data_IF_827087014044
#
_entry.id   IF_827087014044
#
_cell.length_a   1.000
_cell.length_b   1.000
_cell.length_c   1.000
_cell.angle_alpha   90.00
_cell.angle_beta   90.00
_cell.angle_gamma   90.00
#
_symmetry.space_group_name_H-M   'P 1'
#
loop_
_entity.id
_entity.type
_entity.pdbx_description
1 polymer ?
#
# COMPACT_ATOMS: atom_id res chain seq x y z
N UNK A 1 14.68 -26.46 -6.87
CA UNK A 1 13.23 -26.93 -6.50
C UNK A 1 12.53 -25.59 -6.26
N UNK A 2 11.81 -24.88 -6.89
CA UNK A 2 11.20 -23.13 -6.67
C UNK A 2 10.01 -23.91 -6.03
N UNK A 3 9.47 -23.76 -4.41
CA UNK A 3 8.47 -23.53 -4.18
C UNK A 3 7.84 -22.31 -4.45
N UNK A 4 6.34 -21.98 -5.06
CA UNK A 4 6.35 -20.97 -5.79
C UNK A 4 5.16 -21.01 -5.13
N UNK A 5 5.34 -20.38 -3.87
CA UNK A 5 4.74 -19.45 -2.48
C UNK A 5 3.21 -19.09 -3.30
N UNK A 6 2.31 -19.53 -3.94
CA UNK A 6 1.37 -18.90 -3.95
C UNK A 6 0.19 -18.51 -2.62
N UNK A 7 0.77 -17.76 -1.88
CA UNK A 7 0.17 -16.85 -0.90
C UNK A 7 -1.07 -16.16 -1.97
N UNK A 8 -2.29 -16.94 -2.15
CA UNK A 8 -3.34 -15.74 -2.44
C UNK A 8 -3.24 -14.43 -2.02
N UNK A 9 -3.34 -13.44 -2.27
CA UNK A 9 -3.77 -12.20 -1.69
C UNK A 9 -4.96 -12.11 -0.83
N UNK A 10 -5.20 -11.98 0.16
CA UNK A 10 -6.35 -11.86 0.84
C UNK A 10 -7.51 -11.11 0.20
N UNK A 11 -8.43 -12.28 -1.08
CA UNK A 11 -9.74 -11.60 -1.03
C UNK A 11 -10.30 -11.29 -0.10
N UNK A 12 -10.59 -10.45 0.18
CA UNK A 12 -11.40 -10.15 1.98
C UNK A 12 -13.04 -10.67 0.68
N UNK A 13 -13.07 -11.72 0.92
CA UNK A 13 -14.83 -12.27 0.92
C UNK A 13 -15.15 -11.40 2.03
N UNK A 14 -15.90 -10.53 1.76
CA UNK A 14 -17.01 -9.90 2.39
C UNK A 14 -17.89 -10.59 2.00
N UNK A 15 -18.13 -11.57 3.63
CA UNK A 15 -19.50 -12.11 3.48
C UNK A 15 -20.42 -11.84 3.76
N UNK A 16 -21.36 -12.22 2.46
CA UNK A 16 -22.74 -10.90 2.04
C UNK A 16 -23.54 -11.78 3.33
N UNK A 17 -23.73 -11.64 4.15
CA UNK A 17 -24.55 -11.66 5.28
C UNK A 17 -25.81 -11.33 4.10
N UNK A 18 -26.98 -12.47 4.22
CA UNK A 18 -28.11 -12.34 3.48
C UNK A 18 -29.07 -11.75 3.80
N UNK A 19 -28.79 -10.47 3.90
CA UNK A 19 -30.00 -9.17 4.08
C UNK A 19 -30.39 -8.52 2.84
N UNK A 20 -31.77 -9.49 2.32
CA UNK A 20 -31.96 -8.67 1.14
C UNK A 20 -32.41 -7.25 1.12
N UNK A 21 -31.65 -6.26 1.35
CA UNK A 21 -30.88 -5.01 0.92
C UNK A 21 -30.66 -4.51 -0.03
N UNK A 22 -31.74 -4.30 -0.65
CA UNK A 22 -31.44 -3.00 -1.97
C UNK A 22 -29.90 -2.78 -1.96
N UNK A 23 -29.07 -2.74 -3.16
CA UNK A 23 -27.65 -2.03 -3.37
C UNK A 23 -27.39 -0.90 -3.10
N UNK A 24 -28.77 0.17 -3.04
CA UNK A 24 -28.84 1.42 -2.82
C UNK A 24 -28.89 1.70 -1.19
N UNK A 25 -30.08 0.44 -0.98
CA UNK A 25 -29.81 1.22 0.88
C UNK A 25 -28.68 0.52 1.52
N UNK A 26 -28.15 -0.21 0.84
CA UNK A 26 -26.45 -0.51 1.69
C UNK A 26 -25.53 0.46 1.20
N UNK A 27 -25.54 0.95 -0.04
CA UNK A 27 -24.95 1.86 -0.24
C UNK A 27 -24.66 3.21 0.50
N UNK A 28 -26.19 3.56 0.56
CA UNK A 28 -26.76 4.67 1.27
C UNK A 28 -26.63 4.28 3.07
N UNK A 29 -26.91 3.23 3.50
CA UNK A 29 -26.29 2.54 4.79
C UNK A 29 -24.23 2.55 5.01
N UNK A 30 -23.92 2.03 4.16
CA UNK A 30 -22.59 2.59 3.86
C UNK A 30 -22.32 3.90 4.02
N UNK A 31 -22.57 5.04 3.15
CA UNK A 31 -22.20 6.40 3.08
C UNK A 31 -23.01 6.80 4.45
N UNK A 32 -23.86 6.17 5.12
CA UNK A 32 -24.07 6.28 6.33
C UNK A 32 -23.16 6.08 7.32
N UNK A 33 -21.83 5.02 7.60
CA UNK A 33 -21.30 4.96 8.49
C UNK A 33 -19.96 5.29 8.46
N UNK A 34 -19.94 5.94 7.17
CA UNK A 34 -18.32 6.51 6.69
C UNK A 34 -18.18 7.53 7.81
N UNK A 35 -17.03 8.07 8.12
CA UNK A 35 -16.26 8.99 8.86
C UNK A 35 -14.51 8.95 9.06
N UNK A 36 -14.11 10.14 9.23
CA UNK A 36 -12.89 10.53 9.28
C UNK A 36 -11.90 9.41 8.93
N UNK A 37 -12.40 8.61 10.66
CA UNK A 37 -11.74 7.21 11.41
C UNK A 37 -11.75 6.10 10.15
N UNK A 38 -12.40 6.08 9.24
CA UNK A 38 -12.63 5.01 7.87
C UNK A 38 -11.88 5.73 6.74
N UNK A 39 -11.08 6.66 6.81
CA UNK A 39 -10.22 7.04 5.76
C UNK A 39 -8.64 6.67 6.29
N UNK A 40 -8.86 6.05 7.63
CA UNK A 40 -7.22 5.18 8.04
C UNK A 40 -7.94 3.89 8.43
N UNK A 41 -6.76 3.05 7.91
CA UNK A 41 -6.80 1.71 8.19
C UNK A 41 -7.50 1.35 9.40
N UNK A 42 -8.53 0.38 9.55
CA UNK A 42 -9.60 -0.25 10.56
C UNK A 42 -8.10 -0.35 11.72
N UNK A 43 -8.75 0.06 13.11
CA UNK A 43 -8.26 0.10 14.36
C UNK A 43 -8.00 -1.64 14.28
N UNK A 44 -8.75 -2.15 13.73
CA UNK A 44 -8.42 -4.04 13.96
C UNK A 44 -7.60 -4.68 13.30
N UNK A 45 -7.15 -3.98 12.16
CA UNK A 45 -6.36 -4.24 10.85
C UNK A 45 -4.95 -4.39 11.48
N UNK A 46 -4.58 -5.84 11.89
CA UNK A 46 -3.09 -5.97 12.10
C UNK A 46 -2.09 -5.71 10.94
N UNK A 47 -2.27 -5.89 10.06
CA UNK A 47 -1.74 -5.71 8.86
C UNK A 47 -1.02 -4.52 8.37
N UNK A 48 -1.90 -3.28 8.50
CA UNK A 48 -1.33 -2.07 8.75
C UNK A 48 -0.65 -1.74 10.06
N UNK A 49 -1.25 -1.89 11.15
CA UNK A 49 -0.69 -1.53 12.19
C UNK A 49 0.78 -2.09 12.40
N UNK A 50 1.12 -3.41 12.23
CA UNK A 50 1.99 -3.57 12.08
C UNK A 50 3.49 -3.21 10.98
N UNK A 51 2.76 -2.17 10.58
CA UNK A 51 3.36 -2.02 8.96
C UNK A 51 3.55 -3.09 8.14
N UNK A 52 2.86 -4.24 7.84
CA UNK A 52 3.17 -5.48 6.93
C UNK A 52 2.76 -4.78 5.64
N UNK A 53 1.85 -3.72 5.92
CA UNK A 53 0.78 -4.07 4.49
C UNK A 53 1.72 -3.34 3.94
N UNK A 54 2.24 -1.67 4.48
CA UNK A 54 2.97 -1.13 4.00
C UNK A 54 4.20 -1.69 3.20
N UNK A 55 4.85 -2.81 3.99
CA UNK A 55 5.93 -3.61 3.60
C UNK A 55 5.85 -4.30 2.33
N UNK A 56 4.36 -4.35 2.33
CA UNK A 56 4.17 -5.16 0.46
C UNK A 56 3.70 -4.33 -0.28
N UNK A 57 3.17 -3.13 -0.03
CA UNK A 57 2.64 -2.15 -1.20
C UNK A 57 3.58 -0.99 -1.22
N UNK A 58 5.17 -0.64 -0.55
CA UNK A 58 6.18 0.22 -0.95
C UNK A 58 6.91 -0.29 -2.42
N UNK A 59 6.57 -1.63 -2.75
CA UNK A 59 7.01 -2.27 -4.66
C UNK A 59 5.57 -1.92 -5.56
N UNK A 60 4.54 -1.79 -4.82
CA UNK A 60 3.33 -1.87 -5.81
C UNK A 60 2.98 -0.48 -5.58
N UNK A 61 3.19 0.70 -5.11
CA UNK A 61 2.62 1.75 -5.40
C UNK A 61 4.21 3.09 -5.52
N UNK A 62 3.67 4.23 -6.84
CA UNK A 62 4.77 4.61 -6.96
C UNK A 62 4.95 6.22 -6.64
N UNK A 63 5.95 6.56 -5.99
CA UNK A 63 5.92 7.45 -5.02
C UNK A 63 6.62 8.28 -5.47
N UNK A 64 6.29 10.10 -5.65
CA UNK A 64 7.01 11.18 -6.05
C UNK A 64 6.74 12.19 -5.08
N UNK A 65 8.20 12.02 -4.82
CA UNK A 65 8.40 13.01 -3.62
C UNK A 65 9.24 14.36 -3.91
N UNK A 66 8.48 15.06 -3.51
CA UNK A 66 8.52 16.87 -3.94
C UNK A 66 9.19 16.91 -5.47
N UNK A 67 8.05 15.87 -6.34
CA UNK A 67 8.38 16.01 -8.23
C UNK A 67 9.37 15.20 -8.42
N UNK A 68 10.26 14.70 -7.77
CA UNK A 68 11.28 13.26 -7.86
C UNK A 68 10.79 12.26 -7.90
N UNK A 69 10.32 11.29 -8.82
CA UNK A 69 10.06 9.89 -8.96
C UNK A 69 11.18 9.20 -8.17
N UNK A 70 10.51 8.00 -7.45
CA UNK A 70 11.37 7.12 -6.97
C UNK A 70 11.03 6.00 -7.72
N UNK A 71 12.23 5.70 -8.29
CA UNK A 71 11.95 4.05 -8.96
C UNK A 71 11.67 2.81 -8.17
N UNK A 72 10.80 2.26 -8.18
CA UNK A 72 10.44 0.99 -7.44
C UNK A 72 11.52 -0.29 -7.40
N UNK A 73 12.58 -0.22 -8.66
CA UNK A 73 13.76 -1.11 -7.82
C UNK A 73 14.66 -0.62 -6.99
N UNK A 74 15.13 0.68 -6.79
CA UNK A 74 15.70 1.12 -5.72
C UNK A 74 15.16 0.73 -4.14
N UNK A 75 13.71 0.40 -4.41
CA UNK A 75 12.52 0.19 -2.88
C UNK A 75 12.82 -1.40 -2.91
N UNK A 76 12.75 -2.20 -4.19
CA UNK A 76 12.81 -3.40 -4.19
C UNK A 76 14.37 -4.02 -3.53
N UNK A 77 15.42 -3.08 -4.04
CA UNK A 77 17.04 -3.30 -3.84
C UNK A 77 16.92 -3.32 -2.43
N UNK A 78 16.65 -2.35 -1.46
CA UNK A 78 16.78 -2.27 -0.17
C UNK A 78 16.29 -3.34 0.38
N UNK A 79 14.86 -3.75 0.12
CA UNK A 79 14.28 -4.42 0.51
C UNK A 79 14.63 -5.92 0.52
N UNK A 80 15.40 -6.09 -0.27
CA UNK A 80 15.79 -7.13 -0.83
C UNK A 80 17.48 -7.54 0.00
N UNK A 81 17.96 -6.30 0.25
CA UNK A 81 19.49 -6.15 0.78
C UNK A 81 18.66 -6.65 2.89
N UNK A 82 17.52 -6.38 3.34
CA UNK A 82 17.30 -6.55 4.38
C UNK A 82 16.91 -7.99 4.20
N UNK A 83 16.61 -8.89 4.33
CA UNK A 83 16.24 -10.44 3.93
C UNK A 83 17.22 -11.00 4.53
N UNK A 84 17.37 -11.59 5.71
CA UNK A 84 18.04 -12.44 6.26
C UNK A 84 18.34 -14.06 4.89
N UNK A 85 19.52 -14.09 4.82
CA UNK A 85 19.83 -15.30 3.92
C UNK A 85 20.20 -16.40 5.22
N UNK A 86 19.28 -17.07 5.75
CA UNK A 86 19.64 -18.33 6.70
C UNK A 86 20.66 -19.00 5.36
N UNK A 87 21.81 -20.04 6.04
CA UNK A 87 22.42 -20.67 5.14
C UNK A 87 21.50 -21.79 5.71
N UNK A 88 20.89 -22.92 4.79
CA UNK A 88 20.45 -24.08 4.77
C UNK A 88 21.38 -25.31 5.34
N UNK A 89 22.89 -24.86 5.24
CA UNK A 89 23.86 -25.83 5.75
C UNK A 89 24.25 -25.40 7.30
N UNK A 90 23.87 -24.37 7.86
CA UNK A 90 23.86 -24.41 8.86
C UNK A 90 22.94 -23.12 9.78
N UNK A 91 22.25 -24.21 10.05
CA UNK A 91 20.82 -23.63 10.57
C UNK A 91 21.20 -23.31 12.47
N UNK A 92 21.52 -22.43 12.97
CA UNK A 92 22.29 -21.37 14.65
C UNK A 92 21.23 -22.30 15.35
N UNK A 93 19.81 -22.85 15.47
CA UNK A 93 18.81 -23.34 16.24
C UNK A 93 19.30 -25.11 16.27
N UNK A 94 19.51 -25.87 14.97
CA UNK A 94 20.02 -26.85 15.11
C UNK A 94 21.67 -27.45 15.40
N UNK A 95 22.57 -26.19 15.44
CA UNK A 95 24.18 -26.36 16.03
C UNK A 95 24.12 -26.31 17.46
N UNK A 96 22.77 -25.71 18.22
CA UNK A 96 23.16 -25.98 19.49
C UNK A 96 21.41 -27.04 20.31
N UNK A 97 21.01 -27.73 19.13
CA UNK A 97 19.80 -28.32 19.22
C UNK A 97 20.09 -30.10 19.96
N UNK A 98 21.46 -30.13 19.58
CA UNK A 98 21.67 -31.93 19.66
C UNK A 98 22.10 -32.31 21.09
N UNK A 99 21.89 -32.93 21.27
CA UNK A 99 21.45 -33.44 22.76
C UNK A 99 23.12 -33.56 23.34
N UNK A 100 22.85 -33.16 24.79
CA UNK A 100 23.81 -33.06 26.34
C UNK A 100 24.39 -34.38 25.92
N UNK A 101 25.63 -34.78 25.73
CA UNK A 101 26.28 -36.03 26.03
C UNK A 101 26.84 -35.73 27.36
N UNK A 102 25.84 -37.25 28.22
CA UNK A 102 26.44 -37.38 29.58
C UNK A 102 27.27 -38.49 29.37
N UNK A 103 28.38 -38.13 30.72
CA UNK A 103 29.89 -38.53 30.26
C UNK A 103 29.97 -39.56 31.48
N UNK A 104 29.06 -40.87 31.41
CA UNK A 104 28.66 -42.17 32.27
C UNK A 104 29.93 -42.29 33.11
N UNK A 105 30.82 -42.00 32.71
CA UNK A 105 33.05 -42.13 33.58
C UNK A 105 32.89 -41.37 34.80
N UNK A 106 32.34 -39.79 34.05
CA UNK A 106 32.52 -38.80 35.46
C UNK A 106 31.31 -38.30 36.04
N UNK A 107 29.86 -38.74 35.54
CA UNK A 107 28.56 -37.58 36.22
C UNK A 107 28.43 -36.39 36.12
N UNK A 108 29.17 -36.18 34.90
CA UNK A 108 29.40 -34.84 34.94
C UNK A 108 28.86 -34.03 33.46
N UNK A 109 27.96 -33.25 33.21
CA UNK A 109 27.67 -32.35 31.62
C UNK A 109 28.55 -32.51 30.85
N UNK A 110 29.12 -33.19 29.75
CA UNK A 110 30.16 -32.18 29.02
C UNK A 110 29.42 -31.21 28.12
N UNK A 111 30.29 -30.28 28.32
CA UNK A 111 29.46 -28.99 27.92
C UNK A 111 30.36 -29.10 26.17
N UNK A 112 29.84 -28.63 25.33
CA UNK A 112 30.53 -29.41 23.64
C UNK A 112 31.03 -27.82 23.74
N UNK A 113 32.50 -27.38 23.20
CA UNK A 113 33.19 -26.63 23.02
C UNK A 113 32.40 -25.36 21.93
N UNK A 114 31.56 -25.79 21.49
CA UNK A 114 30.55 -24.80 20.22
C UNK A 114 29.54 -24.02 21.24
N UNK A 115 29.78 -24.43 22.58
CA UNK A 115 28.50 -24.02 23.16
C UNK A 115 28.91 -22.83 24.66
N UNK A 116 30.49 -22.91 24.91
CA UNK A 116 30.89 -21.92 25.59
C UNK A 116 30.80 -20.85 24.91
N UNK A 117 30.89 -19.77 25.78
CA UNK A 117 30.89 -18.61 25.17
C UNK A 117 32.03 -18.18 23.75
N UNK A 118 33.17 -18.96 23.87
CA UNK A 118 34.20 -18.68 23.16
C UNK A 118 33.61 -19.32 21.52
N UNK A 119 33.45 -20.47 21.43
CA UNK A 119 32.76 -21.32 20.45
C UNK A 119 31.36 -20.88 19.95
N UNK A 120 30.27 -19.90 20.95
CA UNK A 120 29.18 -19.64 20.49
C UNK A 120 29.58 -18.22 19.92
N UNK A 121 31.06 -17.45 20.16
CA UNK A 121 31.28 -16.17 19.62
C UNK A 121 31.88 -16.53 18.28
N UNK A 122 32.62 -17.77 17.81
CA UNK A 122 33.30 -18.46 16.58
C UNK A 122 32.32 -18.38 15.30
N UNK A 123 31.02 -19.51 16.30
CA UNK A 123 30.33 -19.94 15.00
C UNK A 123 29.36 -18.76 15.02
N UNK A 124 29.21 -17.73 15.49
CA UNK A 124 28.35 -16.40 15.40
C UNK A 124 29.34 -15.63 14.25
N UNK A 125 30.79 -15.42 14.36
CA UNK A 125 31.54 -14.93 13.54
C UNK A 125 31.74 -15.62 11.69
N UNK A 126 31.60 -16.63 12.35
CA UNK A 126 31.28 -17.87 10.64
C UNK A 126 29.57 -17.66 10.28
N UNK A 127 28.88 -17.96 11.09
CA UNK A 127 28.02 -17.44 10.12
C UNK A 127 27.56 -15.83 10.02
N UNK A 128 28.25 -14.60 10.50
CA UNK A 128 28.46 -13.35 9.83
C UNK A 128 28.85 -13.36 8.65
N UNK A 129 30.41 -13.91 8.43
CA UNK A 129 31.09 -14.41 7.07
C UNK A 129 30.51 -15.00 5.87
N UNK A 130 29.51 -16.01 6.15
CA UNK A 130 28.86 -16.38 5.22
C UNK A 130 27.15 -15.69 5.12
N UNK A 131 26.90 -15.40 6.31
CA UNK A 131 26.04 -14.37 5.43
C UNK A 131 26.32 -12.83 4.46
N UNK A 132 27.52 -12.44 4.40
CA UNK A 132 28.36 -11.38 3.83
C UNK A 132 28.64 -11.81 2.54
N UNK A 133 28.93 -13.30 2.50
CA UNK A 133 29.70 -13.86 0.88
C UNK A 133 27.80 -14.53 0.59
N UNK A 134 27.13 -14.84 0.73
CA UNK A 134 25.20 -14.79 0.38
C UNK A 134 24.63 -13.77 -0.09
N UNK A 135 25.49 -12.62 0.58
CA UNK A 135 24.95 -11.19 0.46
C UNK A 135 25.52 -10.47 -0.88
N UNK A 136 26.27 -10.87 -1.02
CA UNK A 136 26.81 -10.42 -2.50
C UNK A 136 26.65 -11.74 -3.33
N UNK A 137 26.57 -12.43 -3.52
CA UNK A 137 26.50 -13.51 -4.30
C UNK A 137 24.51 -13.26 -5.19
N UNK A 138 23.59 -12.65 -4.17
CA UNK A 138 22.40 -12.38 -4.56
C UNK A 138 22.11 -11.08 -4.85
N UNK A 139 23.00 -10.05 -4.80
CA UNK A 139 23.13 -8.82 -5.28
C UNK A 139 23.37 -9.29 -7.01
N UNK A 140 24.57 -10.16 -6.87
CA UNK A 140 25.06 -10.74 -8.39
C UNK A 140 23.48 -10.86 -9.37
N UNK A 141 23.11 -11.81 -8.58
CA UNK A 141 21.77 -12.51 -9.43
C UNK A 141 20.31 -11.46 -9.28
N UNK A 142 20.38 -10.38 -7.94
CA UNK A 142 19.12 -9.50 -8.23
C UNK A 142 19.50 -8.88 -9.37
N UNK A 143 20.54 -8.26 -9.19
CA UNK A 143 21.04 -7.39 -10.55
C UNK A 143 21.04 -7.96 -12.01
N UNK A 144 21.20 -8.98 -12.27
CA UNK A 144 21.17 -9.89 -13.03
C UNK A 144 19.86 -10.40 -13.78
N UNK A 145 19.13 -10.47 -12.51
CA UNK A 145 17.66 -10.90 -12.62
C UNK A 145 16.98 -9.16 -13.24
N UNK A 146 17.04 -8.26 -12.39
CA UNK A 146 16.88 -6.85 -12.54
C UNK A 146 17.25 -6.35 -14.58
N UNK A 147 18.16 -6.72 -15.09
CA UNK A 147 18.72 -6.31 -16.56
C UNK A 147 17.91 -7.25 -17.49
N UNK A 148 17.12 -8.31 -16.94
CA UNK A 148 17.05 -9.59 -17.79
C UNK A 148 15.30 -9.20 -17.82
N UNK A 149 15.00 -8.80 -16.81
CA UNK A 149 13.69 -7.88 -16.83
C UNK A 149 12.88 -7.27 -18.36
N UNK A 150 12.22 -7.58 -19.31
CA UNK A 150 11.67 -7.13 -20.58
C UNK A 150 11.25 -5.65 -20.15
N UNK A 151 10.51 -5.28 -18.99
CA UNK A 151 10.08 -4.03 -18.56
C UNK A 151 11.46 -3.04 -18.11
N UNK A 152 12.27 -3.60 -17.57
CA UNK A 152 13.42 -3.18 -17.23
C UNK A 152 13.88 -1.90 -18.72
N UNK A 153 14.16 -0.59 -18.95
CA UNK A 153 14.40 0.41 -19.33
C UNK A 153 16.43 0.04 -19.95
N UNK A 154 16.74 0.73 -21.00
CA UNK A 154 18.19 0.67 -21.53
C UNK A 154 19.24 1.40 -20.44
N UNK A 155 18.51 2.51 -19.74
CA UNK A 155 19.20 3.54 -18.60
C UNK A 155 18.97 2.77 -17.78
N UNK A 156 18.16 1.79 -16.98
CA UNK A 156 18.23 1.11 -16.19
C UNK A 156 19.30 -0.13 -15.94
N UNK A 157 20.04 -0.10 -17.21
CA UNK A 157 20.85 -1.30 -16.93
C UNK A 157 22.28 -0.42 -16.89
N UNK A 158 22.30 0.38 -16.99
CA UNK A 158 24.06 1.43 -16.86
C UNK A 158 24.58 1.12 -15.78
N UNK A 159 25.93 1.63 -15.98
CA UNK A 159 26.80 1.14 -14.77
C UNK A 159 26.58 2.11 -13.63
N UNK A 160 26.13 3.62 -14.17
CA UNK A 160 25.45 4.44 -13.43
C UNK A 160 24.50 4.06 -12.30
N UNK A 161 23.20 3.42 -13.10
CA UNK A 161 22.08 2.99 -12.07
C UNK A 161 22.60 1.50 -11.37
N UNK A 162 23.50 1.43 -12.18
CA UNK A 162 23.65 -0.24 -11.05
C UNK A 162 24.50 0.72 -9.61
N UNK A 163 25.15 1.59 -9.64
CA UNK A 163 25.58 1.86 -8.19
C UNK A 163 24.54 2.83 -7.57
N UNK A 164 23.68 3.29 -7.56
CA UNK A 164 22.55 3.55 -7.07
C UNK A 164 21.98 2.35 -6.54
N UNK A 165 21.50 1.15 -7.71
CA UNK A 165 20.91 0.32 -7.27
C UNK A 165 21.74 -0.77 -5.99
N UNK A 166 22.98 -0.54 -6.03
CA UNK A 166 23.79 -1.64 -4.95
C UNK A 166 23.88 -0.72 -3.72
N UNK A 167 23.48 0.61 -3.78
CA UNK A 167 23.93 1.89 -2.40
C UNK A 167 22.30 0.87 -1.78
N UNK A 168 21.15 1.38 -2.34
CA UNK A 168 19.75 0.81 -2.06
C UNK A 168 20.00 -0.45 -1.46
N UNK A 169 20.68 -1.64 -1.95
CA UNK A 169 20.63 -3.00 -1.68
C UNK A 169 21.55 -2.75 -0.22
N UNK A 170 23.13 -2.28 -0.37
CA UNK A 170 23.54 -2.54 1.11
C UNK A 170 22.93 -1.40 2.02
N UNK A 171 21.89 -0.43 1.85
CA UNK A 171 21.29 -0.33 3.02
C UNK A 171 20.58 -1.00 3.62
N UNK A 172 19.97 -1.59 2.69
CA UNK A 172 19.18 -2.93 3.45
C UNK A 172 19.88 -3.77 4.01
N UNK A 173 20.95 -4.01 3.71
CA UNK A 173 21.73 -4.92 4.34
C UNK A 173 22.10 -4.36 5.88
N UNK A 174 22.31 -3.21 5.91
CA UNK A 174 22.35 -2.81 7.52
C UNK A 174 21.55 -2.27 8.69
N UNK A 175 20.25 -2.89 7.89
CA UNK A 175 19.06 -3.13 8.03
C UNK A 175 18.44 -4.29 8.72
N UNK A 176 18.96 -5.39 8.42
CA UNK A 176 18.60 -6.59 7.93
C UNK A 176 17.81 -6.80 9.65
N UNK A 177 18.19 -6.70 10.62
CA UNK A 177 17.78 -6.80 12.11
C UNK A 177 16.39 -6.41 12.35
N UNK A 178 16.35 -5.25 11.10
CA UNK A 178 15.08 -4.98 11.63
C UNK A 178 13.63 -5.66 10.89
N UNK A 179 14.07 -6.09 9.81
CA UNK A 179 12.89 -7.49 9.21
C UNK A 179 12.67 -8.83 10.33
N UNK A 180 11.39 -8.77 10.78
CA UNK A 180 10.58 -9.57 11.89
C UNK A 180 11.18 -11.21 10.56
N UNK A 181 11.51 -12.02 12.06
CA UNK A 181 11.75 -13.55 11.71
C UNK A 181 9.90 -13.99 11.91
N UNK A 182 10.63 -15.70 11.45
CA UNK A 182 9.16 -15.87 11.81
C UNK A 182 8.55 -16.36 13.69
N UNK A 183 10.04 -16.06 14.53
CA UNK A 183 10.18 -16.31 16.01
C UNK A 183 9.55 -15.31 16.25
N UNK A 184 9.38 -14.05 15.66
CA UNK A 184 8.79 -12.71 16.27
C UNK A 184 7.36 -12.89 16.20
N UNK A 185 6.69 -12.77 17.84
CA UNK A 185 5.35 -12.83 18.24
C UNK A 185 4.61 -11.87 17.53
N UNK A 186 5.27 -10.39 17.71
CA UNK A 186 4.32 -9.02 17.09
C UNK A 186 4.96 -8.83 15.59
N UNK A 187 5.98 -9.84 15.22
CA UNK A 187 6.29 -9.18 13.21
C UNK A 187 5.87 -7.30 12.94
N UNK A 188 6.66 -6.97 13.55
CA UNK A 188 6.55 -5.46 13.57
C UNK A 188 7.75 -5.04 12.34
N UNK A 189 7.20 -4.79 11.41
CA UNK A 189 7.80 -4.09 9.44
C UNK A 189 7.85 -3.02 9.83
N UNK A 190 7.17 -2.06 10.82
CA UNK A 190 7.36 -0.60 11.05
C UNK A 190 8.94 0.13 11.09
N UNK A 191 9.63 -0.51 11.47
CA UNK A 191 10.98 -0.19 11.88
C UNK A 191 11.42 -0.19 10.45
N UNK A 192 11.42 -1.34 9.82
CA UNK A 192 12.32 -1.22 8.28
C UNK A 192 11.80 -0.61 7.25
N UNK A 193 10.09 -0.61 7.66
CA UNK A 193 9.17 0.76 6.53
C UNK A 193 9.92 2.29 6.94
N UNK A 194 10.31 2.71 8.08
CA UNK A 194 10.44 3.95 8.60
C UNK A 194 11.93 4.35 7.95
N UNK A 195 12.57 2.95 8.16
CA UNK A 195 14.07 3.60 7.13
C UNK A 195 14.12 3.23 5.97
N UNK A 196 13.19 2.57 5.09
CA UNK A 196 13.30 2.75 3.57
C UNK A 196 12.12 4.06 3.15
N UNK A 197 11.38 4.82 4.22
CA UNK A 197 10.97 5.84 3.65
C UNK A 197 11.59 6.99 4.09
N UNK A 198 12.61 7.24 4.98
CA UNK A 198 13.77 8.03 5.64
C UNK A 198 15.00 7.97 4.44
N UNK A 199 15.20 7.06 3.83
CA UNK A 199 15.70 6.59 2.71
C UNK A 199 15.21 7.44 1.17
N UNK A 200 14.31 7.16 0.68
CA UNK A 200 13.81 7.73 -0.39
C UNK A 200 13.18 9.19 -0.13
N UNK A 201 12.90 9.69 0.95
CA UNK A 201 13.10 11.46 1.22
C UNK A 201 14.25 11.83 1.00
N UNK A 202 15.62 11.38 1.66
CA UNK A 202 16.46 11.80 1.28
C UNK A 202 17.20 11.83 -0.20
N UNK A 203 17.33 10.36 -0.87
CA UNK A 203 17.38 9.97 -2.11
C UNK A 203 16.50 11.23 -3.05
N UNK A 204 15.04 12.01 -2.79
CA UNK A 204 14.34 12.62 -3.12
C UNK A 204 15.09 14.55 -2.61
N UNK A 205 15.86 14.05 -2.56
CA UNK A 205 16.37 15.80 -1.66
C UNK A 205 15.25 16.36 -0.76
N UNK A 206 14.43 15.62 -0.12
CA UNK A 206 13.80 16.21 0.46
C UNK A 206 13.90 16.05 2.30
N UNK A 207 13.04 16.96 2.60
CA UNK A 207 13.33 16.69 4.17
C UNK A 207 12.59 15.21 4.81
N UNK A 208 13.24 15.10 5.66
CA UNK A 208 12.70 13.77 6.12
C UNK A 208 11.84 14.01 7.48
N UNK A 209 10.38 13.28 7.30
CA UNK A 209 8.91 13.88 8.01
C UNK A 209 9.65 13.32 9.32
N UNK A 210 9.17 14.06 10.56
CA UNK A 210 8.71 13.48 11.88
C UNK A 210 8.35 12.13 12.34
N UNK A 211 9.06 11.41 13.25
CA UNK A 211 8.36 9.95 13.52
C UNK A 211 7.08 9.84 13.79
N UNK A 212 6.46 10.83 13.77
CA UNK A 212 4.88 10.96 13.89
C UNK A 212 3.99 10.79 12.50
N UNK A 213 4.77 11.88 11.52
CA UNK A 213 3.87 11.62 10.28
C UNK A 213 4.76 10.01 9.33
N UNK A 214 6.18 9.72 10.10
CA UNK A 214 6.51 8.50 8.96
C UNK A 214 5.45 7.47 9.53
N UNK A 215 5.15 7.44 10.86
CA UNK A 215 4.26 6.30 11.41
C UNK A 215 2.98 6.44 10.60
N UNK A 216 2.51 7.62 10.86
CA UNK A 216 1.60 7.97 10.10
C UNK A 216 1.40 7.35 8.87
N UNK A 217 2.18 7.66 7.79
CA UNK A 217 2.10 7.00 6.31
C UNK A 217 2.77 5.14 6.65
N UNK A 218 3.25 4.85 6.90
CA UNK A 218 3.53 3.57 7.47
C UNK A 218 2.27 2.77 7.67
N UNK A 219 1.45 3.54 8.48
CA UNK A 219 0.41 2.71 8.89
C UNK A 219 -1.20 2.55 7.60
N UNK A 220 -1.16 4.28 7.14
CA UNK A 220 -2.11 4.46 6.48
C UNK A 220 -1.76 4.69 5.27
N UNK A 221 -0.58 5.35 4.29
CA UNK A 221 -0.40 5.03 3.05
C UNK A 221 -0.19 4.23 1.96
N UNK A 222 -1.04 2.94 2.18
CA UNK A 222 -1.29 1.86 1.87
C UNK A 222 -2.50 1.05 1.34
N UNK A 223 -3.02 0.12 0.82
CA UNK A 223 -4.14 -0.59 0.46
C UNK A 223 -4.79 -0.80 1.58
N UNK A 224 -4.18 -0.88 2.26
CA UNK A 224 -5.52 -1.07 3.99
C UNK A 224 -5.74 0.51 4.39
N UNK A 225 -5.25 1.70 4.31
CA UNK A 225 -5.94 3.02 4.54
C UNK A 225 -6.21 3.78 3.23
N UNK A 226 -5.49 4.87 3.02
CA UNK A 226 -5.49 6.06 2.05
C UNK A 226 -6.01 5.46 0.34
N UNK A 227 -5.16 4.65 0.12
CA UNK A 227 -5.66 3.89 -0.93
C UNK A 227 -7.12 3.73 -1.21
N UNK A 228 -7.47 2.75 -0.13
CA UNK A 228 -8.46 1.84 -0.83
C UNK A 228 -10.15 2.45 0.46
N UNK A 229 -9.72 3.93 0.33
CA UNK A 229 -10.80 4.54 0.99
C UNK A 229 -12.92 4.30 -0.11
N UNK A 230 -12.19 4.38 -0.88
CA UNK A 230 -13.06 4.21 -1.74
C UNK A 230 -14.22 3.10 -2.01
N UNK A 231 -13.19 1.99 -2.08
CA UNK A 231 -13.61 0.32 -2.05
C UNK A 231 -14.73 0.00 -1.58
N UNK A 232 -15.23 0.48 -0.39
CA UNK A 232 -16.31 -0.02 0.49
C UNK A 232 -17.83 0.28 -0.05
N UNK A 233 -17.57 1.74 -0.70
CA UNK A 233 -18.65 2.19 -1.46
C UNK A 233 -19.38 2.18 -2.99
N UNK A 234 -18.10 1.14 -3.36
CA UNK A 234 -17.95 0.69 -4.92
C UNK A 234 -17.88 -0.72 -5.11
N UNK A 235 -17.34 -1.38 -4.18
CA UNK A 235 -17.59 -2.44 -4.40
C UNK A 235 -19.28 -3.39 -4.66
N UNK A 236 -19.73 -3.13 -3.38
CA UNK A 236 -21.57 -3.43 -3.31
C UNK A 236 -22.58 -3.43 -5.02
N UNK A 237 -21.97 -2.14 -5.14
CA UNK A 237 -22.83 -1.29 -6.27
C UNK A 237 -22.30 -1.97 -7.24
N UNK A 238 -21.46 -2.89 -7.76
CA UNK A 238 -20.61 -3.01 -8.89
C UNK A 238 -21.31 -4.79 -8.74
N UNK A 239 -21.38 -5.15 -8.18
CA UNK A 239 -21.43 -6.94 -8.19
C UNK A 239 -23.16 -7.11 -7.94
N UNK A 240 -23.86 -6.52 -8.15
CA UNK A 240 -25.53 -6.36 -8.61
C UNK A 240 -25.45 -6.15 -9.99
N UNK A 241 -24.62 -5.46 -10.36
CA UNK A 241 -24.38 -5.36 -12.07
C UNK A 241 -23.61 -6.30 -12.71
N UNK A 242 -23.25 -7.16 -12.08
CA UNK A 242 -22.16 -8.28 -13.15
C UNK A 242 -20.91 -7.21 -13.00
N UNK A 243 -20.74 -5.90 -12.38
CA UNK A 243 -19.35 -5.16 -12.49
C UNK A 243 -18.69 -5.76 -11.24
N UNK A 244 -16.90 -5.59 -11.92
CA UNK A 244 -16.08 -5.96 -10.88
C UNK A 244 -15.32 -4.23 -11.31
N UNK A 245 -15.22 -3.91 -10.18
CA UNK A 245 -13.87 -2.76 -10.09
C UNK A 245 -12.87 -3.28 -9.76
N UNK A 246 -11.66 -3.73 -10.55
CA UNK A 246 -10.76 -4.71 -10.12
C UNK A 246 -9.14 -3.77 -9.87
N UNK A 247 -9.70 -3.14 -8.39
CA UNK A 247 -8.75 -2.65 -7.90
C UNK A 247 -6.73 -3.28 -7.50
N UNK A 248 -7.08 -4.43 -8.62
CA UNK A 248 -6.04 -5.43 -8.00
C UNK A 248 -5.22 -5.23 -9.50
N UNK A 249 -5.77 -5.13 -10.30
CA UNK A 249 -5.59 -5.18 -11.94
C UNK A 249 -4.29 -4.53 -11.92
N UNK A 250 -3.07 -5.60 -12.61
CA UNK A 250 -1.63 -4.69 -12.68
C UNK A 250 -1.34 -3.63 -13.50
N UNK A 251 -2.66 -3.10 -14.05
CA UNK A 251 -2.66 -2.12 -15.19
C UNK A 251 -2.86 -0.85 -14.16
N UNK A 252 -3.74 -0.90 -12.63
CA UNK A 252 -3.91 0.21 -11.81
C UNK A 252 -2.31 0.75 -11.37
N UNK A 253 -2.48 1.64 -12.14
CA UNK A 253 -1.23 3.39 -11.14
C UNK A 253 -1.50 3.17 -9.89
N UNK A 254 -0.72 3.14 -8.89
CA UNK A 254 -1.44 3.87 -7.70
C UNK A 254 -0.16 4.74 -7.63
N UNK A 255 -0.50 6.06 -7.36
CA UNK A 255 0.66 6.97 -7.58
C UNK A 255 0.74 7.89 -5.74
N UNK A 256 0.99 8.29 -5.50
CA UNK A 256 1.64 9.10 -3.70
C UNK A 256 2.62 10.36 -4.46
N UNK A 257 1.94 11.06 -3.94
CA UNK A 257 2.74 12.72 -4.07
C UNK A 257 2.88 12.72 -2.71
N UNK A 258 4.33 13.17 -2.33
CA UNK A 258 4.59 13.96 -1.14
C UNK A 258 5.80 15.06 -1.18
N UNK A 259 4.88 15.80 -0.92
CA UNK A 259 5.58 17.13 -0.69
C UNK A 259 5.91 17.15 1.04
N UNK A 260 7.46 16.99 0.92
CA UNK A 260 7.89 17.46 2.62
C UNK A 260 8.89 18.19 2.14
N UNK A 261 8.96 20.04 2.79
CA UNK A 261 9.65 21.01 3.00
C UNK A 261 10.11 21.62 4.48
N UNK A 262 9.17 20.77 5.01
CA UNK A 262 9.08 20.75 6.38
C UNK A 262 8.55 19.77 6.91
N UNK A 263 9.14 19.02 8.35
CA UNK A 263 9.45 17.50 9.25
C UNK A 263 7.91 17.71 9.88
N UNK A 264 7.48 18.33 9.56
CA UNK A 264 5.94 18.42 10.47
C UNK A 264 5.25 18.85 10.08
N UNK A 265 5.66 18.98 8.70
CA UNK A 265 3.86 19.71 7.45
C UNK A 265 4.44 19.00 6.52
N UNK A 266 3.99 17.78 5.81
CA UNK A 266 3.52 17.14 4.73
C UNK A 266 2.45 17.00 4.22
N UNK A 267 2.48 17.42 2.61
CA UNK A 267 1.56 17.21 2.05
C UNK A 267 1.45 16.17 1.06
N UNK A 268 0.01 15.40 1.27
CA UNK A 268 -0.24 14.08 0.29
C UNK A 268 -1.05 14.18 -0.10
N UNK A 269 -0.91 13.85 -1.64
CA UNK A 269 -1.57 13.20 -2.66
C UNK A 269 -1.57 11.74 -2.62
N UNK A 270 -2.70 11.02 -2.87
CA UNK A 270 -2.93 9.53 -3.54
C UNK A 270 -3.67 9.64 -4.92
N UNK A 271 -3.28 8.95 -5.76
CA UNK A 271 -3.70 9.15 -6.59
C UNK A 271 -4.06 7.88 -7.67
N UNK A 272 -5.82 7.46 -8.00
CA UNK A 272 -5.58 6.21 -9.22
C UNK A 272 -5.55 6.83 -9.98
N UNK A 273 -5.24 7.16 -11.56
CA UNK A 273 -5.68 8.04 -11.64
C UNK A 273 -6.54 6.95 -13.27
N UNK A 274 -6.47 5.81 -13.41
CA UNK A 274 -7.24 4.91 -13.58
C UNK A 274 -7.83 3.73 -13.23
N UNK A 275 -8.84 3.27 -12.92
CA UNK A 275 -9.72 2.10 -12.40
C UNK A 275 -10.34 1.49 -13.45
N UNK A 276 -10.04 0.40 -13.52
CA UNK A 276 -10.65 -0.12 -14.84
C UNK A 276 -12.19 -1.02 -13.92
N UNK A 277 -13.21 -0.42 -15.19
CA UNK A 277 -14.76 -1.14 -14.58
C UNK A 277 -14.98 -2.85 -15.45
N UNK A 278 -15.27 -3.78 -15.13
CA UNK A 278 -15.14 -4.60 -16.14
C UNK A 278 -16.35 -5.27 -15.79
N UNK A 279 -16.78 -6.35 -17.30
CA UNK A 279 -18.00 -7.04 -16.84
C UNK A 279 -17.70 -8.28 -15.48
N UNK A 280 -17.85 -9.17 -15.00
CA UNK A 280 -17.95 -10.09 -14.52
C UNK A 280 -18.57 -11.00 -15.43
N UNK A 281 -17.15 -12.51 -16.12
CA UNK A 281 -17.70 -13.07 -16.83
C UNK A 281 -16.28 -13.67 -17.58
N UNK A 282 -16.77 -14.91 -18.28
CA UNK A 282 -15.67 -15.45 -18.66
C UNK A 282 -14.43 -14.51 -19.85
N UNK A 283 -15.10 -13.92 -20.34
CA UNK A 283 -14.30 -12.59 -21.37
C UNK A 283 -14.48 -10.92 -20.66
N UNK A 284 -14.13 -11.32 -19.09
CA UNK A 284 -13.88 -9.68 -18.75
C UNK A 284 -13.63 -8.84 -19.72
N UNK A 285 -14.30 -7.79 -19.70
CA UNK A 285 -13.86 -7.04 -20.41
C UNK A 285 -14.20 -5.29 -20.07
N UNK A 286 -13.04 -4.47 -20.03
CA UNK A 286 -13.00 -3.13 -19.71
C UNK A 286 -14.21 -2.36 -20.22
N UNK A 287 -15.01 -1.77 -19.62
CA UNK A 287 -16.61 -1.06 -20.14
C UNK A 287 -15.82 0.45 -20.19
N UNK A 288 -15.14 0.61 -19.23
CA UNK A 288 -14.67 1.89 -18.96
C UNK A 288 -13.62 2.35 -17.77
N UNK A 289 -13.40 3.41 -17.41
CA UNK A 289 -11.96 3.54 -16.41
C UNK A 289 -13.06 5.16 -15.39
N UNK A 290 -12.85 4.55 -14.15
CA UNK A 290 -12.82 5.38 -12.99
C UNK A 290 -11.31 6.16 -12.39
N UNK A 291 -11.48 7.33 -12.25
CA UNK A 291 -10.09 7.70 -10.98
C UNK A 291 -10.75 8.08 -9.69
N UNK A 292 -9.61 8.20 -8.40
CA UNK A 292 -9.58 8.52 -7.77
C UNK A 292 -8.62 9.79 -7.07
N UNK A 293 -8.77 10.31 -6.32
CA UNK A 293 -8.12 11.25 -5.48
C UNK A 293 -8.17 11.55 -4.39
N UNK A 294 -7.10 11.30 -2.95
CA UNK A 294 -7.15 12.29 -2.47
C UNK A 294 -6.04 12.93 -1.74
N UNK A 295 -6.42 13.82 -1.39
CA UNK A 295 -4.94 15.48 -0.86
C UNK A 295 -5.39 15.53 0.68
N UNK A 296 -3.91 16.04 1.58
CA UNK A 296 -4.48 16.59 2.35
C UNK A 296 -2.72 16.77 2.83
N UNK A 297 -2.90 17.92 3.85
CA UNK A 297 -2.10 18.14 4.88
C UNK A 297 -1.65 17.21 6.42
N UNK A 298 -0.60 16.25 6.20
CA UNK A 298 -0.46 16.02 7.68
C UNK A 298 0.88 17.37 8.64
N UNK A 299 -0.12 17.30 9.58
CA UNK A 299 0.62 18.04 10.79
C UNK A 299 1.00 17.80 11.91
N UNK A 300 2.43 17.57 12.17
CA UNK A 300 2.66 17.40 13.94
C UNK A 300 3.16 18.60 14.60
N UNK A 301 3.29 18.40 16.08
CA UNK A 301 3.61 19.54 17.22
C UNK A 301 5.00 18.57 17.82
N UNK A 302 6.43 19.41 17.19
CA UNK A 302 6.96 18.98 17.69
C UNK A 302 7.31 18.35 19.07
N UNK A 303 7.39 17.05 19.50
CA UNK A 303 7.69 16.38 20.80
C UNK A 303 6.04 15.48 21.17
N UNK A 304 4.99 15.92 20.76
CA UNK A 304 3.95 15.19 21.14
C UNK A 304 3.28 13.99 20.30
N UNK A 305 3.02 12.97 20.74
CA UNK A 305 2.31 11.86 19.86
C UNK A 305 0.92 12.54 19.18
N UNK A 306 1.37 12.64 17.38
CA UNK A 306 0.24 12.64 17.20
C UNK A 306 -0.05 13.64 15.65
N UNK A 307 -0.97 13.03 15.03
CA UNK A 307 -0.65 13.78 13.50
C UNK A 307 -2.58 14.51 13.36
N UNK A 308 -2.23 15.99 12.64
CA UNK A 308 -3.35 16.22 12.55
C UNK A 308 -3.62 16.52 11.03
N UNK A 309 -5.04 16.29 10.34
CA UNK A 309 -5.09 16.57 8.91
C UNK A 309 -5.97 18.33 8.82
N UNK A 310 -5.04 18.68 8.01
CA UNK A 310 -5.84 19.95 7.08
C UNK A 310 -5.84 19.96 5.66
N UNK A 311 -6.61 20.90 4.92
CA UNK A 311 -7.18 21.43 3.77
C UNK A 311 -6.92 19.89 2.84
N UNK A 312 -7.76 19.22 3.31
CA UNK A 312 -8.10 17.85 2.91
C UNK A 312 -9.26 18.12 1.64
N UNK A 313 -8.76 17.11 0.74
CA UNK A 313 -9.89 16.95 -1.07
C UNK A 313 -9.97 15.59 -1.19
N UNK A 314 -11.12 15.27 -1.79
CA UNK A 314 -11.63 14.12 -2.34
C UNK A 314 -12.18 14.27 -2.91
N UNK A 315 -11.53 13.50 -4.55
CA UNK A 315 -12.37 13.48 -5.65
C UNK A 315 -12.49 12.27 -6.56
N UNK A 316 -13.29 12.45 -7.06
CA UNK A 316 -13.66 10.85 -7.74
C UNK A 316 -14.34 11.43 -9.56
N UNK A 317 -13.92 10.63 -9.89
CA UNK A 317 -14.23 10.26 -11.87
C UNK A 317 -15.12 9.60 -11.99
N UNK A 318 -16.46 9.45 -12.37
CA UNK A 318 -17.45 8.50 -12.62
C UNK A 318 -17.75 8.61 -14.49
N UNK A 319 -17.67 7.30 -14.79
CA UNK A 319 -17.74 7.42 -16.27
C UNK A 319 -19.05 7.80 -16.63
N UNK A 320 -19.66 8.27 -17.75
CA UNK A 320 -21.03 8.37 -18.11
C UNK A 320 -21.54 7.19 -18.69
N UNK A 321 -20.72 6.05 -19.12
CA UNK A 321 -21.03 5.07 -19.54
C UNK A 321 -22.24 4.12 -18.58
N UNK A 322 -21.66 4.31 -17.29
CA UNK A 322 -22.75 3.91 -15.66
C UNK A 322 -23.89 4.54 -15.99
N UNK A 323 -24.36 5.36 -16.90
CA UNK A 323 -25.94 5.63 -16.93
C UNK A 323 -26.72 4.92 -17.43
N UNK A 324 -25.84 3.90 -18.38
CA UNK A 324 -27.08 2.68 -19.26
C UNK A 324 -27.61 2.20 -18.22
N UNK A 325 -26.50 1.83 -17.24
CA UNK A 325 -26.85 0.49 -15.84
C UNK A 325 -28.19 1.40 -14.84
N UNK A 326 -28.65 0.48 -14.74
CA UNK A 326 -30.05 1.21 -13.77
C UNK A 326 -30.66 0.21 -12.89
N UNK A 327 -30.40 0.52 -11.87
CA UNK A 327 -31.25 -0.04 -10.56
C UNK A 327 -32.52 1.28 -10.19
N UNK A 328 -33.30 0.18 -10.49
CA UNK A 328 -35.01 0.83 -10.75
C UNK A 328 -35.09 2.54 -11.31
N UNK A 329 -35.54 3.65 -10.98
CA UNK A 329 -35.53 4.44 -11.17
C UNK A 329 -33.95 5.26 -11.27
N UNK A 330 -32.88 4.98 -11.15
CA UNK A 330 -31.38 5.36 -11.03
C UNK A 330 -30.57 5.08 -11.79
N UNK A 331 -29.64 5.25 -12.11
CA UNK A 331 -28.64 4.92 -13.00
C UNK A 331 -27.69 4.71 -11.65
N UNK A 332 -26.64 3.58 -11.94
CA UNK A 332 -25.21 3.41 -11.60
C UNK A 332 -24.48 4.74 -11.20
N UNK A 333 -24.55 5.59 -12.13
CA UNK A 333 -23.86 6.59 -11.97
C UNK A 333 -24.52 8.29 -11.48
N UNK A 334 -25.65 7.79 -11.24
CA UNK A 334 -26.42 8.33 -10.15
C UNK A 334 -26.25 8.44 -8.36
N UNK A 335 -26.36 7.11 -8.47
CA UNK A 335 -26.03 6.10 -7.19
C UNK A 335 -24.63 6.53 -6.89
N UNK A 336 -23.65 6.31 -7.33
CA UNK A 336 -22.09 6.67 -6.74
C UNK A 336 -22.03 8.16 -7.00
N UNK A 337 -22.86 8.93 -7.85
CA UNK A 337 -22.89 10.33 -7.00
C UNK A 337 -23.49 10.73 -6.10
N UNK A 338 -24.61 10.33 -5.51
CA UNK A 338 -25.31 10.82 -4.02
C UNK A 338 -24.92 10.12 -3.07
N UNK A 339 -24.38 8.84 -3.21
CA UNK A 339 -23.63 8.06 -1.99
C UNK A 339 -22.07 8.68 -1.59
N UNK A 340 -21.62 9.46 -3.01
CA UNK A 340 -20.13 10.18 -2.65
C UNK A 340 -20.68 11.67 -2.18
N UNK A 341 -21.28 12.04 -2.50
CA UNK A 341 -21.77 13.52 -2.09
C UNK A 341 -22.49 13.06 -0.84
N UNK A 342 -23.01 12.20 -0.41
CA UNK A 342 -23.36 11.95 1.35
C UNK A 342 -21.99 11.68 2.26
N UNK A 343 -21.34 11.15 1.58
CA UNK A 343 -19.99 10.79 1.97
C UNK A 343 -19.08 11.98 2.20
N UNK A 344 -18.82 12.67 1.58
CA UNK A 344 -18.49 13.93 1.50
C UNK A 344 -19.34 14.86 2.66
N UNK A 345 -20.12 14.76 2.91
CA UNK A 345 -21.48 15.98 3.83
C UNK A 345 -20.60 15.38 5.27
N UNK A 346 -20.48 13.82 5.57
CA UNK A 346 -20.27 13.59 7.15
C UNK A 346 -19.02 13.60 6.91
N UNK A 347 -17.88 13.64 6.08
CA UNK A 347 -16.48 13.88 6.38
C UNK A 347 -16.44 15.50 6.56
N UNK A 348 -17.32 15.82 6.87
CA UNK A 348 -18.01 17.57 7.36
C UNK A 348 -16.56 18.73 6.34
N UNK A 349 -17.11 18.11 4.79
CA UNK A 349 -16.62 19.16 3.49
C UNK A 349 -17.69 19.61 3.51
N UNK A 350 -17.92 21.07 3.35
CA UNK A 350 -18.71 22.40 3.60
C UNK A 350 -18.99 22.36 1.86
N UNK A 351 -20.02 22.40 1.61
CA UNK A 351 -20.23 22.72 0.13
C UNK A 351 -20.27 23.71 0.02
N UNK A 352 -19.50 24.78 0.21
CA UNK A 352 -19.55 26.24 -0.20
C UNK A 352 -19.74 26.41 -1.67
N UNK A 353 -18.60 24.85 -2.29
CA UNK A 353 -18.00 25.89 -3.30
C UNK A 353 -19.12 24.37 -4.81
N UNK A 354 -19.58 25.22 -5.89
CA UNK A 354 -20.35 24.12 -7.19
C UNK A 354 -19.08 22.93 -6.98
N UNK A 355 -20.02 21.50 -6.95
CA UNK A 355 -19.71 20.46 -7.74
C UNK A 355 -18.92 20.85 -8.74
N UNK A 356 -17.49 20.79 -9.00
CA UNK A 356 -17.01 21.65 -10.33
C UNK A 356 -17.21 20.11 -11.23
N UNK A 357 -18.47 19.89 -11.85
CA UNK A 357 -18.46 19.23 -12.72
C UNK A 357 -18.73 19.54 -14.35
N UNK A 358 -17.73 19.01 -14.93
CA UNK A 358 -18.03 19.72 -16.80
C UNK A 358 -19.69 19.25 -17.15
N UNK A 359 -20.62 19.03 -16.73
CA UNK A 359 -21.94 18.95 -16.75
C UNK A 359 -22.94 19.78 -16.89
N UNK A 360 -22.75 20.65 -17.24
CA UNK A 360 -23.96 21.96 -17.78
C UNK A 360 -24.22 22.23 -16.19
N UNK A 361 -25.46 22.91 -15.98
CA UNK A 361 -25.66 23.69 -14.61
C UNK A 361 -26.17 22.50 -13.87
N UNK A 362 -25.97 22.81 -12.56
CA UNK A 362 -25.99 22.66 -10.61
C UNK A 362 -27.37 21.97 -10.99
N UNK A 363 -27.66 20.24 -11.23
CA UNK A 363 -28.90 20.12 -10.45
C UNK A 363 -29.37 20.96 -9.33
N UNK A 364 -30.62 21.21 -9.67
CA UNK A 364 -31.29 21.55 -8.24
C UNK A 364 -32.05 19.97 -7.78
N UNK A 365 -31.54 19.84 -6.97
CA UNK A 365 -32.26 18.95 -5.80
C UNK A 365 -33.80 19.18 -5.92
N UNK A 366 -34.15 18.53 -7.14
CA UNK A 366 -35.78 18.85 -7.40
C UNK A 366 -36.76 17.74 -6.76
N UNK A 367 -37.61 17.70 -5.93
CA UNK A 367 -38.90 17.27 -6.07
C UNK A 367 -39.56 17.47 -7.20
N UNK A 368 -39.95 16.24 -8.09
CA UNK A 368 -40.13 16.41 -9.23
C UNK A 368 -39.79 17.53 -10.42
N UNK A 369 -39.80 16.24 -12.02
CA UNK A 369 -39.77 16.47 -13.09
C UNK A 369 -39.36 17.96 -14.21
N UNK A 370 -38.33 17.60 -14.81
CA UNK A 370 -38.79 17.78 -16.23
C UNK A 370 -38.01 18.24 -17.28
N UNK A 371 -37.76 17.37 -18.62
CA UNK A 371 -36.61 17.48 -19.69
C UNK A 371 -35.40 18.23 -19.95
N UNK A 372 -34.72 17.78 -20.13
CA UNK A 372 -33.59 18.60 -21.86
C UNK A 372 -32.53 16.96 -21.82
N UNK A 373 -31.85 17.30 -23.57
CA UNK A 373 -31.17 16.50 -24.26
C UNK A 373 -30.06 17.05 -24.10
N UNK A 374 -28.89 16.50 -24.21
CA UNK A 374 -27.38 16.18 -24.63
C UNK A 374 -26.59 17.64 -24.84
N UNK A 375 -25.23 17.56 -24.53
CA UNK A 375 -24.18 17.57 -25.31
C UNK A 375 -23.17 16.60 -24.89
N UNK A 376 -22.81 15.43 -25.95
CA UNK A 376 -21.70 14.70 -25.85
C UNK A 376 -20.31 15.34 -25.32
N UNK A 377 -19.70 15.32 -23.99
CA UNK A 377 -18.32 14.99 -23.44
C UNK A 377 -18.04 14.22 -22.57
N UNK A 378 -16.85 13.74 -22.58
CA UNK A 378 -16.07 12.56 -21.85
C UNK A 378 -15.78 12.64 -20.42
N UNK A 379 -16.49 11.73 -19.57
CA UNK A 379 -16.55 11.74 -17.95
C UNK A 379 -17.65 12.69 -17.02
N UNK A 380 -17.47 12.43 -16.30
CA UNK A 380 -18.01 13.33 -15.04
C UNK A 380 -16.92 13.48 -13.75
N UNK A 381 -16.40 14.42 -13.49
CA UNK A 381 -15.89 14.90 -12.35
C UNK A 381 -16.54 15.12 -11.17
N UNK A 382 -16.38 14.89 -10.10
CA UNK A 382 -17.01 15.04 -8.47
C UNK A 382 -15.84 15.63 -7.87
N UNK A 383 -15.73 17.02 -7.48
CA UNK A 383 -14.49 17.55 -6.76
C UNK A 383 -15.16 18.49 -5.14
N UNK A 384 -14.98 17.71 -4.26
CA UNK A 384 -15.33 18.29 -2.92
C UNK A 384 -13.99 18.97 -2.19
N UNK A 385 -13.84 20.09 -2.13
CA UNK A 385 -12.56 20.59 -0.80
C UNK A 385 -13.34 20.98 0.01
#
# INVERSE_FOLDING_TARGET
>A
MTEVNNTSPIATKVEVNGNNASPVVTLEATAKELDFGKLRADPGNKSAHSGKQMYLDLGRMNFIINGKEIDNNFIIALKQGAKHRESKLFNSGAIHATEVRYNDIFNEKETREIDTDFGQAFVASVLKDLEEEFAKDALAELWKDHCKNPKTTAEQKTGSYKEEFERFYNIGQKHIDLLPTEKDKNKDYRSLAKEVFKEIFKYAGAEVPSDAILKELITNCNQAGYEFVYAPLMVKLFSEHELLMDVNDNSVSRDVYINCRNSNSVKVECKIPKMPINYTGENSKTICDASFSLDFTLESQNGKDGVTYKDGELSLTVPRELKDYKVGDKSVFDIIKECFQKCCEKLGFNFKTKIKHNLGDSLKVNEHFESMQLPTQVGAHIRVQ
#
